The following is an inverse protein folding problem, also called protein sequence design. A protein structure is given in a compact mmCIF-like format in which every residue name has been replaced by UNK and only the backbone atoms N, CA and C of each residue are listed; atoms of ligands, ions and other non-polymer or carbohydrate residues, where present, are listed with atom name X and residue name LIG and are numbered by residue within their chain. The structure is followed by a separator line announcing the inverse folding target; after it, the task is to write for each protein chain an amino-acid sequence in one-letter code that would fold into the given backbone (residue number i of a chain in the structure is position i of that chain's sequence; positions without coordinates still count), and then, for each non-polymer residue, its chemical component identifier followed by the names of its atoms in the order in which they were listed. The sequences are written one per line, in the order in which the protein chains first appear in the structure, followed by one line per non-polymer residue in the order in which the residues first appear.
data_IF_318222379862
#
_entry.id   IF_318222379862
#
_cell.length_a   1.000
_cell.length_b   1.000
_cell.length_c   1.000
_cell.angle_alpha   90.00
_cell.angle_beta   90.00
_cell.angle_gamma   90.00
#
_symmetry.space_group_name_H-M   'P 1'
#
loop_
_entity.id
_entity.type
_entity.pdbx_description
1 polymer ?
#
# COMPACT_ATOMS: atom_id res chain seq x y z
N UNK A 1 -15.14 -35.91 -14.58
CA UNK A 1 -15.52 -35.74 -13.36
C UNK A 1 -14.55 -35.79 -12.05
N UNK A 2 -14.46 -34.86 -11.63
CA UNK A 2 -13.33 -34.43 -10.31
C UNK A 2 -14.25 -34.30 -9.24
N UNK A 3 -14.75 -35.10 -8.31
CA UNK A 3 -15.56 -34.75 -6.93
C UNK A 3 -14.39 -34.06 -6.23
N UNK A 4 -14.81 -32.42 -6.05
CA UNK A 4 -14.07 -31.87 -4.89
C UNK A 4 -15.04 -31.70 -3.81
N UNK A 5 -15.38 -32.81 -2.93
CA UNK A 5 -16.01 -32.44 -1.85
C UNK A 5 -16.33 -31.10 -1.24
N UNK A 6 -17.12 -30.18 -1.69
CA UNK A 6 -17.31 -29.12 -0.09
C UNK A 6 -17.29 -29.63 0.82
N UNK A 7 -16.40 -29.47 1.67
CA UNK A 7 -16.52 -29.36 3.44
C UNK A 7 -17.39 -28.40 3.62
N UNK A 8 -18.41 -28.52 4.37
CA UNK A 8 -19.43 -27.70 4.89
C UNK A 8 -18.60 -26.70 5.79
N UNK A 9 -18.81 -25.87 5.44
CA UNK A 9 -17.98 -24.33 6.46
C UNK A 9 -19.07 -24.01 7.44
N UNK A 10 -18.59 -25.30 8.72
CA UNK A 10 -19.44 -25.30 9.80
C UNK A 10 -19.38 -23.67 10.16
N UNK A 11 -20.73 -23.33 10.67
CA UNK A 11 -21.48 -22.35 11.02
C UNK A 11 -21.04 -21.63 12.05
N UNK A 12 -19.66 -20.91 11.91
CA UNK A 12 -19.44 -19.65 13.12
C UNK A 12 -20.31 -19.96 13.97
N UNK A 13 -20.86 -20.26 15.35
CA UNK A 13 -21.88 -19.81 15.96
C UNK A 13 -21.20 -17.77 16.10
N UNK A 14 -22.70 -17.42 16.40
CA UNK A 14 -22.91 -16.04 16.71
C UNK A 14 -21.67 -15.51 18.18
N UNK A 15 -21.86 -16.30 18.89
CA UNK A 15 -20.69 -15.92 20.43
C UNK A 15 -19.46 -16.51 19.79
N UNK A 16 -19.13 -17.27 19.18
CA UNK A 16 -17.62 -17.83 18.70
C UNK A 16 -17.23 -16.16 17.70
N UNK A 17 -18.04 -15.61 16.55
CA UNK A 17 -17.73 -14.73 15.76
C UNK A 17 -17.89 -13.27 16.55
N UNK A 18 -18.36 -13.20 17.91
CA UNK A 18 -18.51 -12.01 19.59
C UNK A 18 -17.16 -12.03 20.02
N UNK A 19 -16.66 -13.45 20.14
CA UNK A 19 -15.30 -13.75 21.26
C UNK A 19 -13.51 -13.03 19.62
N UNK A 20 -14.01 -13.59 18.62
CA UNK A 20 -13.02 -13.57 17.65
C UNK A 20 -13.15 -11.72 17.15
N UNK A 21 -13.77 -11.12 17.17
CA UNK A 21 -14.17 -9.58 17.18
C UNK A 21 -13.61 -8.84 18.04
N UNK A 22 -14.15 -9.58 19.60
CA UNK A 22 -13.46 -8.71 20.13
C UNK A 22 -11.97 -8.71 20.98
N UNK A 23 -11.77 -10.18 20.58
CA UNK A 23 -10.32 -10.03 20.54
C UNK A 23 -9.03 -9.61 19.33
N UNK A 24 -9.74 -9.15 18.56
CA UNK A 24 -9.48 -8.72 17.51
C UNK A 24 -9.17 -7.18 17.74
N UNK A 25 -10.12 -6.26 17.82
CA UNK A 25 -10.53 -5.29 18.62
C UNK A 25 -9.61 -4.65 19.47
N UNK A 26 -9.59 -5.83 20.77
CA UNK A 26 -8.57 -5.99 21.81
C UNK A 26 -6.69 -5.91 21.07
N UNK A 27 -6.46 -5.71 19.81
CA UNK A 27 -5.14 -6.16 19.78
C UNK A 27 -4.96 -5.24 18.68
N UNK A 28 -5.83 -4.92 17.53
CA UNK A 28 -5.75 -3.99 16.04
C UNK A 28 -6.40 -2.79 16.63
N UNK A 29 -6.48 -1.90 15.95
CA UNK A 29 -6.66 -0.52 15.51
C UNK A 29 -7.02 -0.01 13.99
N UNK A 30 -7.84 0.77 14.09
CA UNK A 30 -7.88 1.08 12.21
C UNK A 30 -7.22 2.40 12.14
N UNK A 31 -6.34 2.45 11.40
CA UNK A 31 -5.57 3.50 10.96
C UNK A 31 -5.78 4.23 9.76
N UNK A 32 -6.62 4.99 10.11
CA UNK A 32 -7.20 5.71 8.71
C UNK A 32 -6.56 6.39 8.04
N UNK A 33 -5.00 6.87 8.20
CA UNK A 33 -4.24 7.32 7.17
C UNK A 33 -3.67 6.22 6.03
N UNK A 34 -3.47 4.79 6.59
CA UNK A 34 -3.61 4.08 5.38
C UNK A 34 -4.29 2.63 5.25
N UNK A 35 -5.84 3.47 5.71
CA UNK A 35 -6.57 2.72 5.27
C UNK A 35 -6.76 1.10 5.57
N UNK A 36 -6.71 0.98 6.88
CA UNK A 36 -6.12 -0.43 7.02
C UNK A 36 -6.37 -0.70 8.37
N UNK A 37 -6.11 -1.58 8.78
CA UNK A 37 -6.27 -2.29 10.14
C UNK A 37 -4.74 -2.36 10.55
N UNK A 38 -4.40 -2.12 12.08
CA UNK A 38 -2.90 -2.30 12.31
C UNK A 38 -2.53 -2.41 14.25
N UNK A 39 -2.25 -3.35 14.45
CA UNK A 39 -1.52 -3.88 15.52
C UNK A 39 -1.66 -2.39 16.54
N UNK A 40 -2.19 -2.42 17.38
CA UNK A 40 -1.86 -1.78 18.60
C UNK A 40 -0.28 -1.06 19.14
N UNK A 41 0.30 -0.23 19.76
CA UNK A 41 1.37 0.22 20.26
C UNK A 41 1.69 -0.92 21.45
N UNK A 42 3.07 -2.03 21.83
CA UNK A 42 2.88 -2.74 22.70
C UNK A 42 2.34 -4.48 22.45
N UNK A 43 1.71 -4.86 20.98
CA UNK A 43 1.25 -5.79 20.91
C UNK A 43 2.07 -6.72 19.86
N UNK A 44 2.67 -7.45 20.57
CA UNK A 44 3.69 -8.36 19.50
C UNK A 44 3.13 -8.81 18.48
N UNK A 45 3.76 -9.01 17.32
CA UNK A 45 3.03 -9.55 16.11
C UNK A 45 3.37 -11.06 16.66
N UNK A 46 2.33 -11.69 15.95
CA UNK A 46 2.14 -13.67 16.01
C UNK A 46 3.35 -13.58 15.58
N UNK A 47 3.42 -15.41 16.57
CA UNK A 47 4.61 -15.74 16.24
C UNK A 47 4.87 -16.53 15.10
N UNK A 48 6.20 -16.28 14.27
CA UNK A 48 6.44 -16.81 12.91
C UNK A 48 6.14 -15.71 11.64
N UNK A 49 5.35 -14.62 11.88
CA UNK A 49 5.43 -13.50 11.52
C UNK A 49 6.77 -12.15 11.31
N UNK A 50 7.60 -11.92 10.09
CA UNK A 50 8.41 -11.37 10.16
C UNK A 50 8.08 -9.61 9.93
N UNK A 51 8.37 -8.65 11.33
CA UNK A 51 8.64 -7.72 11.26
C UNK A 51 7.78 -6.98 10.11
N UNK A 52 7.02 -6.15 9.91
CA UNK A 52 6.28 -4.89 8.54
C UNK A 52 7.45 -4.23 7.97
N UNK A 53 8.43 -3.84 8.85
CA UNK A 53 9.45 -3.11 8.00
C UNK A 53 10.28 -4.23 7.12
N UNK A 54 10.35 -5.47 7.32
CA UNK A 54 11.16 -7.04 6.90
C UNK A 54 10.65 -6.63 5.41
N UNK A 55 9.23 -7.20 5.56
CA UNK A 55 8.49 -7.67 4.18
C UNK A 55 8.11 -5.89 3.88
N UNK A 56 7.96 -5.47 4.32
CA UNK A 56 8.62 -4.05 2.83
C UNK A 56 9.36 -4.02 2.61
N UNK A 57 10.67 -3.95 2.80
CA UNK A 57 12.11 -4.39 2.19
C UNK A 57 12.00 -5.37 1.14
N UNK A 58 11.32 -6.32 1.46
CA UNK A 58 11.72 -7.48 0.98
C UNK A 58 10.81 -7.78 -0.56
N UNK A 59 9.87 -7.03 -0.25
CA UNK A 59 8.66 -6.29 -1.43
C UNK A 59 9.84 -5.03 -2.17
N UNK A 60 10.51 -4.12 -1.89
CA UNK A 60 10.78 -3.49 -2.34
C UNK A 60 11.86 -3.51 -3.13
N UNK A 61 12.39 -4.63 -2.66
CA UNK A 61 13.72 -5.67 -3.55
C UNK A 61 13.18 -6.38 -4.53
N UNK A 62 12.02 -6.71 -3.86
CA UNK A 62 11.50 -7.81 -5.68
C UNK A 62 10.61 -6.61 -6.41
N UNK A 63 9.94 -5.74 -6.07
CA UNK A 63 9.79 -4.82 -6.71
C UNK A 63 10.69 -4.19 -7.87
N UNK A 64 12.30 -3.94 -7.11
CA UNK A 64 13.27 -2.95 -8.05
C UNK A 64 13.99 -4.53 -8.99
N UNK A 65 13.62 -5.73 -9.23
CA UNK A 65 14.54 -6.38 -9.98
C UNK A 65 13.01 -7.17 -10.86
N UNK A 66 11.50 -6.67 -10.54
CA UNK A 66 10.85 -7.58 -11.25
C UNK A 66 9.91 -6.45 -11.99
N UNK A 67 9.41 -6.55 -13.00
CA UNK A 67 8.21 -5.98 -13.51
C UNK A 67 6.76 -6.92 -14.14
N UNK A 68 5.92 -6.46 -13.52
CA UNK A 68 4.83 -7.20 -13.71
C UNK A 68 4.28 -7.00 -15.69
N UNK A 69 4.21 -7.98 -16.04
CA UNK A 69 3.70 -8.59 -17.83
C UNK A 69 2.08 -8.92 -18.11
N UNK A 70 1.90 -7.76 -18.51
CA UNK A 70 0.07 -7.75 -18.86
C UNK A 70 0.21 -8.91 -19.98
N UNK A 71 1.04 -9.36 -20.85
CA UNK A 71 0.97 -10.61 -21.64
C UNK A 71 1.18 -11.87 -21.56
N UNK A 72 1.81 -12.11 -20.20
CA UNK A 72 1.95 -13.40 -19.62
C UNK A 72 1.06 -13.58 -18.59
N UNK A 73 0.62 -12.15 -17.93
CA UNK A 73 0.35 -11.85 -16.30
C UNK A 73 0.90 -12.40 -15.61
N UNK A 74 1.79 -12.27 -15.46
CA UNK A 74 3.16 -12.85 -14.66
C UNK A 74 4.32 -11.54 -14.43
N UNK A 75 5.05 -11.91 -12.96
CA UNK A 75 6.19 -10.77 -12.77
C UNK A 75 7.41 -11.67 -13.63
N UNK A 76 8.24 -11.02 -14.06
CA UNK A 76 9.30 -10.85 -15.01
C UNK A 76 10.73 -10.17 -14.04
N UNK A 77 11.55 -11.15 -14.35
CA UNK A 77 12.47 -10.34 -13.93
C UNK A 77 13.57 -9.38 -14.67
N UNK A 78 13.68 -8.11 -14.41
CA UNK A 78 14.56 -7.01 -14.96
C UNK A 78 15.48 -7.71 -16.07
N UNK A 79 15.70 -8.13 -17.37
CA UNK A 79 17.15 -7.77 -17.94
C UNK A 79 18.13 -7.18 -18.12
N UNK A 80 18.95 -6.58 -16.74
CA UNK A 80 19.06 -5.09 -16.90
C UNK A 80 19.38 -4.34 -14.96
N UNK A 81 19.85 -3.44 -15.11
CA UNK A 81 20.06 -2.83 -13.87
C UNK A 81 18.64 -2.87 -12.96
N UNK A 82 18.76 -2.96 -11.62
CA UNK A 82 17.28 -3.02 -10.78
C UNK A 82 17.06 -1.19 -10.96
N UNK A 83 15.72 -1.12 -11.03
CA UNK A 83 14.95 0.29 -11.04
C UNK A 83 15.50 1.00 -10.13
N UNK A 84 15.55 2.13 -10.28
CA UNK A 84 15.81 3.43 -8.78
C UNK A 84 14.37 3.63 -8.56
N UNK A 85 13.95 3.20 -7.58
CA UNK A 85 12.92 3.42 -6.54
C UNK A 85 13.30 4.46 -6.06
N UNK A 86 12.31 5.66 -5.48
CA UNK A 86 12.06 6.60 -4.84
C UNK A 86 12.38 6.00 -2.91
N UNK A 87 13.16 6.41 -2.58
CA UNK A 87 13.05 6.20 -0.99
C UNK A 87 12.61 7.10 -0.14
N UNK A 88 11.90 8.10 -0.90
CA UNK A 88 11.31 8.67 -0.10
C UNK A 88 9.89 8.31 0.89
N UNK A 89 9.71 8.52 2.19
CA UNK A 89 8.56 8.31 2.72
C UNK A 89 7.92 8.70 2.35
N UNK A 90 6.29 8.38 2.58
CA UNK A 90 4.81 8.40 2.06
C UNK A 90 4.64 9.80 2.91
N UNK A 91 5.02 10.12 3.73
CA UNK A 91 4.70 11.54 4.15
C UNK A 91 6.01 12.91 3.47
N UNK A 92 6.86 12.49 3.33
CA UNK A 92 7.81 13.11 2.33
C UNK A 92 7.11 13.69 0.69
N UNK A 93 6.94 12.14 -0.44
CA UNK A 93 6.03 12.09 -1.28
C UNK A 93 4.97 12.88 -1.12
N UNK A 94 4.32 12.80 0.02
CA UNK A 94 3.11 13.89 0.15
C UNK A 94 3.31 15.63 0.07
N UNK A 95 4.52 15.86 0.63
CA UNK A 95 4.91 17.13 1.09
C UNK A 95 5.62 17.62 -0.08
N UNK A 96 6.48 16.51 -1.56
CA UNK A 96 6.80 17.16 -2.72
C UNK A 96 5.22 17.71 -3.35
N UNK A 97 4.65 16.91 -3.22
CA UNK A 97 3.41 16.49 -4.35
C UNK A 97 2.51 17.79 -3.50
N UNK A 98 2.39 17.95 -2.51
CA UNK A 98 2.09 19.28 -2.03
C UNK A 98 2.74 20.13 -2.47
N UNK A 99 4.02 20.92 -2.42
CA UNK A 99 4.41 21.74 -2.93
C UNK A 99 4.90 21.91 -4.51
N UNK A 100 4.57 20.35 -5.23
CA UNK A 100 4.41 20.89 -6.81
C UNK A 100 3.34 21.01 -6.77
N UNK A 101 2.36 21.07 -6.53
CA UNK A 101 0.77 21.21 -7.01
C UNK A 101 0.67 23.27 -6.76
N UNK A 102 1.46 23.24 -5.60
CA UNK A 102 1.23 24.41 -5.10
C UNK A 102 2.09 25.30 -6.69
N UNK A 103 2.63 25.19 -7.02
CA UNK A 103 3.98 25.91 -8.15
C UNK A 103 2.94 25.42 -9.28
N UNK A 104 2.66 24.23 -9.70
CA UNK A 104 1.50 23.28 -10.81
C UNK A 104 0.33 23.80 -10.86
N UNK A 105 -0.44 23.28 -12.06
CA UNK A 105 -1.69 23.16 -12.56
C UNK A 105 -1.72 21.86 -13.35
N UNK A 106 -2.49 21.37 -13.33
CA UNK A 106 -2.92 20.03 -14.74
C UNK A 106 -3.72 20.68 -15.24
N UNK A 107 -3.30 20.66 -17.12
CA UNK A 107 -3.73 21.31 -18.14
C UNK A 107 -4.42 19.92 -18.77
N UNK A 108 -5.82 19.70 -18.19
CA UNK A 108 -6.74 18.80 -19.00
C UNK A 108 -6.50 18.77 -20.50
N UNK A 109 -6.58 19.62 -21.00
CA UNK A 109 -6.73 20.05 -22.79
C UNK A 109 -5.30 18.98 -22.95
N UNK A 110 -4.44 19.49 -23.03
CA UNK A 110 -3.20 18.92 -23.27
C UNK A 110 -2.75 17.63 -22.57
N UNK A 111 -2.99 17.32 -21.71
CA UNK A 111 -2.64 16.35 -20.80
C UNK A 111 -1.20 16.35 -20.26
N UNK A 112 -1.20 17.86 -19.80
CA UNK A 112 0.39 18.00 -19.14
C UNK A 112 0.26 19.11 -17.78
N UNK A 113 1.44 19.11 -16.90
CA UNK A 113 1.29 20.04 -15.48
C UNK A 113 1.78 21.30 -16.58
N UNK A 114 1.25 22.46 -16.13
CA UNK A 114 1.95 23.64 -16.67
C UNK A 114 2.34 24.29 -15.16
N UNK A 115 3.51 25.39 -15.37
CA UNK A 115 3.05 26.38 -14.15
C UNK A 115 2.24 27.13 -14.04
N UNK A 116 1.87 27.16 -12.82
CA UNK A 116 1.03 28.66 -12.39
C UNK A 116 1.73 29.96 -12.22
N UNK A 117 1.01 30.64 -12.93
CA UNK A 117 1.47 32.47 -13.52
C UNK A 117 1.79 33.09 -11.62
N UNK A 118 2.91 33.51 -12.17
CA UNK A 118 2.87 34.16 -10.52
C UNK A 118 2.43 35.20 -10.83
N UNK A 119 1.74 35.72 -9.57
CA UNK A 119 0.74 36.89 -9.52
C UNK A 119 1.70 37.81 -8.94
N UNK A 120 2.10 39.09 -10.14
CA UNK A 120 2.65 39.98 -9.89
C UNK A 120 1.89 41.17 -9.74
N UNK A 121 1.58 41.66 -7.96
CA UNK A 121 0.55 42.82 -7.45
C UNK A 121 1.85 43.81 -8.19
N UNK A 122 0.51 44.23 -9.18
CA UNK A 122 0.59 45.64 -9.55
C UNK A 122 0.56 46.88 -8.44
N UNK A 123 2.12 47.49 -8.77
CA UNK A 123 2.12 48.75 -7.81
C UNK A 123 1.10 49.68 -8.07
#
# INVERSE_FOLDING_TARGET
AQNTGDKPATSVTREQVKMERDEFLRTHEYDPDIDNWVLKPGIDAPTGMKPRADVKAERNDFLRNNRWDDATSSWVSLKGKPRKMSTLSREQVRNETRQFNRTHRYDEINSTWVAKPVRTKKK
#
